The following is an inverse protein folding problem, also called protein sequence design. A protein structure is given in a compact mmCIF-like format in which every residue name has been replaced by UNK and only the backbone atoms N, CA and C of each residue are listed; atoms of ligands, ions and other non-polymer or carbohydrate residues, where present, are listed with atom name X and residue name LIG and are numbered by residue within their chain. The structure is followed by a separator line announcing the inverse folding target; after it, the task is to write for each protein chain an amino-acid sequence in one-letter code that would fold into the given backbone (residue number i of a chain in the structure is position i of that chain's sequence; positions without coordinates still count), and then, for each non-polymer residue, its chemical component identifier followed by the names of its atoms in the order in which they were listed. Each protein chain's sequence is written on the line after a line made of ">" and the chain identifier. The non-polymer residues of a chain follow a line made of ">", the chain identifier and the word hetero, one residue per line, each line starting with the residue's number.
data_IF_568478556713
#
_entry.id   IF_568478556713
#
_cell.length_a   1.000
_cell.length_b   1.000
_cell.length_c   1.000
_cell.angle_alpha   90.00
_cell.angle_beta   90.00
_cell.angle_gamma   90.00
#
_symmetry.space_group_name_H-M   'P 1'
#
loop_
_entity.id
_entity.type
_entity.pdbx_description
1 polymer ?
#
# COMPACT_ATOMS: atom_id res chain seq x y z
N UNK A 1 -8.79 -1.58 -15.65
CA UNK A 1 -9.05 -2.99 -14.25
C UNK A 1 -8.15 -2.35 -13.11
N UNK A 2 -8.61 -1.53 -12.35
CA UNK A 2 -8.19 -1.61 -10.94
C UNK A 2 -8.68 -2.49 -10.27
N UNK A 3 -7.66 -3.15 -9.90
CA UNK A 3 -7.96 -4.13 -8.69
C UNK A 3 -7.82 -3.46 -7.53
N UNK A 4 -9.04 -2.90 -6.66
CA UNK A 4 -9.04 -3.02 -5.77
C UNK A 4 -9.06 -3.81 -4.84
N UNK A 5 -8.12 -4.15 -4.13
CA UNK A 5 -8.28 -5.30 -3.13
C UNK A 5 -9.13 -5.26 -2.20
N UNK A 6 -10.24 -5.62 -1.63
CA UNK A 6 -11.45 -5.82 -1.36
C UNK A 6 -11.18 -6.62 -0.58
N UNK A 7 -9.81 -6.40 1.04
CA UNK A 7 -9.33 -6.47 1.52
C UNK A 7 -10.00 -5.61 3.01
N UNK A 8 -11.00 -6.17 4.33
CA UNK A 8 -11.00 -5.41 5.22
C UNK A 8 -9.40 -5.37 5.55
N UNK A 9 -8.78 -3.82 6.52
CA UNK A 9 -7.72 -3.70 6.73
C UNK A 9 -7.60 -2.40 6.25
N UNK A 10 -8.05 -2.03 4.56
CA UNK A 10 -6.72 -0.96 4.03
C UNK A 10 -7.92 0.74 4.64
N UNK A 11 -7.56 1.35 5.22
CA UNK A 11 -8.24 2.09 5.62
C UNK A 11 -7.51 3.64 4.98
N UNK A 12 -8.06 4.81 5.13
CA UNK A 12 -7.78 5.82 4.40
C UNK A 12 -6.00 6.16 4.50
N UNK A 13 -5.17 5.58 5.43
CA UNK A 13 -4.20 5.95 5.24
C UNK A 13 -2.97 4.89 4.30
N UNK A 14 -3.54 3.73 4.56
CA UNK A 14 -2.77 2.61 3.05
C UNK A 14 -3.23 3.30 1.81
N UNK A 15 -4.44 3.82 1.23
CA UNK A 15 -5.29 4.44 0.31
C UNK A 15 -4.01 5.36 -0.43
N UNK A 16 -4.13 6.25 0.59
CA UNK A 16 -2.86 7.70 0.60
C UNK A 16 -1.27 7.12 0.56
N UNK A 17 -0.85 5.98 1.28
CA UNK A 17 0.66 5.45 0.86
C UNK A 17 0.41 4.86 -0.58
N UNK A 18 -0.65 4.08 -0.93
CA UNK A 18 -0.65 3.73 -2.46
C UNK A 18 -0.62 4.72 -3.43
N UNK A 19 -1.34 5.50 -3.07
CA UNK A 19 -1.90 6.86 -4.13
C UNK A 19 -0.35 7.35 -4.28
N UNK A 20 0.60 7.92 -3.01
CA UNK A 20 1.87 8.40 -3.03
C UNK A 20 2.89 6.96 -4.18
N UNK A 21 2.85 6.39 -3.31
CA UNK A 21 4.05 5.38 -4.72
C UNK A 21 3.69 5.45 -6.11
N UNK A 22 2.56 4.92 -6.31
CA UNK A 22 1.97 4.96 -7.80
C UNK A 22 2.40 6.70 -8.40
N UNK A 23 2.01 7.67 -7.43
CA UNK A 23 2.11 8.87 -8.15
C UNK A 23 3.88 9.69 -8.51
N UNK A 24 4.60 8.27 -7.81
CA UNK A 24 6.38 8.29 -8.04
C UNK A 24 6.57 7.10 -9.46
N UNK A 25 5.73 6.85 -9.84
CA UNK A 25 5.33 5.34 -10.68
C UNK A 25 6.36 4.25 -10.20
N UNK A 26 6.26 3.79 -8.65
CA UNK A 26 6.55 3.07 -7.90
C UNK A 26 5.02 1.92 -7.38
N UNK A 27 5.98 1.51 -6.05
CA UNK A 27 4.60 0.56 -5.60
C UNK A 27 5.21 0.51 -4.22
N UNK A 28 3.48 -0.77 -3.67
CA UNK A 28 3.54 -0.39 -2.31
C UNK A 28 2.49 -1.72 -1.82
N UNK A 29 3.52 -2.69 -0.85
CA UNK A 29 2.68 -3.19 -0.12
C UNK A 29 2.34 -3.57 1.36
N UNK A 30 1.68 -4.03 1.61
CA UNK A 30 1.08 -4.19 2.96
C UNK A 30 0.54 -5.67 3.99
N UNK A 31 1.28 -6.22 4.86
CA UNK A 31 1.60 -6.78 5.40
C UNK A 31 1.28 -6.44 7.01
N UNK A 32 0.22 -7.61 8.06
CA UNK A 32 -0.25 -7.19 9.02
C UNK A 32 -0.54 -8.57 9.56
N UNK A 33 1.17 -8.45 10.62
CA UNK A 33 0.68 -9.46 11.91
C UNK A 33 0.01 -8.93 13.05
N UNK A 34 -0.12 -9.90 14.48
CA UNK A 34 -0.92 -9.51 15.27
C UNK A 34 -0.58 -8.14 16.21
N UNK A 35 0.72 -8.13 15.84
CA UNK A 35 2.24 -7.00 17.34
C UNK A 35 2.59 -6.59 15.46
N UNK A 36 2.41 -6.30 14.29
CA UNK A 36 3.60 -5.22 13.48
C UNK A 36 2.57 -5.25 12.40
N UNK A 37 2.94 -3.90 11.78
CA UNK A 37 2.54 -3.22 10.21
C UNK A 37 3.46 -2.92 9.65
N UNK A 38 3.46 -4.16 8.72
CA UNK A 38 4.88 -4.08 7.53
C UNK A 38 4.27 -2.92 6.68
N UNK A 39 5.11 -1.98 6.39
CA UNK A 39 5.52 -1.81 4.45
C UNK A 39 6.47 -2.15 3.96
N UNK A 40 6.21 -2.17 2.70
CA UNK A 40 6.87 -1.98 1.36
C UNK A 40 7.25 -1.28 0.92
N UNK A 41 7.60 -0.33 0.20
CA UNK A 41 7.59 0.62 -0.75
C UNK A 41 8.54 0.29 -1.68
N UNK A 42 8.18 0.21 -2.93
CA UNK A 42 9.56 0.26 -4.05
C UNK A 42 9.19 1.48 -5.09
N UNK A 43 10.68 2.15 -5.67
CA UNK A 43 10.38 3.62 -6.04
C UNK A 43 11.40 3.22 -7.94
N UNK A 44 10.91 3.38 -8.79
CA UNK A 44 11.99 4.02 -9.45
C UNK A 44 13.47 4.79 -9.19
N UNK A 45 14.62 4.63 -9.83
CA UNK A 45 15.68 5.51 -9.91
C UNK A 45 15.89 6.75 -10.88
#
# INVERSE_FOLDING_TARGET
>A
MSKQSKREGHGFGTKSMSMIAEKYNGYCSFEKTEEIFILRIVLPL
#
